data_IF_113387948162
#
_entry.id   IF_113387948162
#
_cell.length_a   1.000
_cell.length_b   1.000
_cell.length_c   1.000
_cell.angle_alpha   90.00
_cell.angle_beta   90.00
_cell.angle_gamma   90.00
#
_symmetry.space_group_name_H-M   'P 1'
#
loop_
_entity.id
_entity.type
_entity.pdbx_description
1 polymer ?
#
# COMPACT_ATOMS: atom_id res chain seq x y z
N UNK A 1 -15.09 -8.97 -16.60
CA UNK A 1 -13.78 -7.92 -16.09
C UNK A 1 -12.41 -8.87 -16.38
N UNK A 2 -11.44 -8.68 -17.63
CA UNK A 2 -10.65 -9.09 -17.34
C UNK A 2 -9.61 -9.05 -16.06
N UNK A 3 -9.21 -10.16 -15.75
CA UNK A 3 -8.69 -10.10 -14.32
C UNK A 3 -7.16 -8.69 -13.92
N UNK A 4 -6.74 -8.67 -14.94
CA UNK A 4 -5.63 -7.67 -15.18
C UNK A 4 -6.19 -6.34 -14.71
N UNK A 5 -7.28 -6.13 -15.04
CA UNK A 5 -8.33 -4.85 -14.67
C UNK A 5 -7.90 -4.41 -13.02
N UNK A 6 -8.38 -5.69 -12.69
CA UNK A 6 -8.56 -5.80 -10.86
C UNK A 6 -6.65 -5.35 -10.18
N UNK A 7 -6.04 -6.06 -10.82
CA UNK A 7 -4.60 -5.88 -10.76
C UNK A 7 -4.55 -4.25 -10.67
N UNK A 8 -4.08 -3.68 -11.85
CA UNK A 8 -4.30 -2.63 -11.94
C UNK A 8 -4.65 -1.44 -11.10
N UNK A 9 -5.49 -1.60 -11.22
CA UNK A 9 -7.08 -0.88 -10.43
C UNK A 9 -6.48 -0.77 -8.84
N UNK A 10 -5.95 -1.95 -8.14
CA UNK A 10 -5.65 -2.24 -6.70
C UNK A 10 -4.57 -1.31 -6.51
N UNK A 11 -3.17 -1.30 -7.70
CA UNK A 11 -2.46 -0.95 -7.78
C UNK A 11 -2.38 0.53 -8.06
N UNK A 12 -3.10 1.13 -8.95
CA UNK A 12 -4.00 2.56 -8.68
C UNK A 12 -4.38 3.29 -7.58
N UNK A 13 -5.27 2.70 -6.92
CA UNK A 13 -5.82 3.00 -5.44
C UNK A 13 -4.42 2.81 -4.57
N UNK A 14 -3.54 1.82 -4.20
CA UNK A 14 -2.15 1.98 -3.58
C UNK A 14 -1.76 3.75 -3.68
N UNK A 15 -1.47 3.37 -5.36
CA UNK A 15 -0.53 4.65 -5.50
C UNK A 15 -1.02 5.97 -5.08
N UNK A 16 -2.64 6.35 -5.59
CA UNK A 16 -3.52 7.50 -5.31
C UNK A 16 -3.33 7.51 -3.99
N UNK A 17 -3.48 6.33 -3.12
CA UNK A 17 -3.40 6.27 -1.41
C UNK A 17 -1.98 7.16 -0.88
N UNK A 18 -1.27 6.74 -1.52
CA UNK A 18 0.03 7.00 -0.78
C UNK A 18 0.54 8.42 -1.27
N UNK A 19 0.64 8.56 -2.49
CA UNK A 19 0.62 10.18 -3.37
C UNK A 19 -0.47 11.22 -1.96
N UNK A 20 -1.90 10.96 -2.05
CA UNK A 20 -3.10 11.42 -0.95
C UNK A 20 -2.17 11.78 0.79
N UNK A 21 -1.77 10.30 1.00
CA UNK A 21 -1.29 10.92 2.07
C UNK A 21 0.23 12.20 2.18
N UNK A 22 0.89 11.60 1.39
CA UNK A 22 2.07 12.63 1.03
C UNK A 22 1.43 14.32 0.81
N UNK A 23 0.78 14.23 -0.12
CA UNK A 23 -0.40 15.60 -0.45
C UNK A 23 -0.83 16.12 1.09
N UNK A 24 -1.52 15.02 1.84
CA UNK A 24 -2.63 15.76 2.81
C UNK A 24 -1.11 15.81 4.06
N UNK A 25 -0.52 15.82 4.48
CA UNK A 25 0.99 15.39 5.00
C UNK A 25 1.16 16.96 4.94
N UNK A 26 1.81 17.61 3.65
CA UNK A 26 2.50 18.41 3.60
C UNK A 26 1.67 19.65 3.04
N UNK A 27 0.78 19.67 2.75
CA UNK A 27 -0.23 20.58 2.24
C UNK A 27 -1.37 20.63 2.77
N UNK A 28 -1.88 19.51 3.17
CA UNK A 28 -3.21 19.72 3.56
C UNK A 28 -2.97 19.85 5.56
N UNK A 29 -2.42 19.20 6.10
CA UNK A 29 -2.18 19.74 7.59
C UNK A 29 -2.17 20.84 8.28
N UNK A 30 -2.44 21.24 8.78
CA UNK A 30 -2.00 22.62 9.26
C UNK A 30 -1.55 23.06 11.24
N UNK A 31 -1.98 21.46 11.41
CA UNK A 31 -1.15 21.35 12.93
C UNK A 31 0.03 20.84 13.06
N UNK A 32 0.54 19.68 12.16
CA UNK A 32 2.12 19.11 12.25
C UNK A 32 2.92 20.13 11.90
N UNK A 33 4.04 20.45 12.46
CA UNK A 33 5.04 20.82 11.90
C UNK A 33 6.13 20.41 10.95
N UNK A 34 7.05 21.19 10.45
CA UNK A 34 7.83 20.60 9.52
C UNK A 34 8.82 19.35 9.52
N UNK A 35 9.51 19.14 10.93
CA UNK A 35 9.68 17.93 11.40
C UNK A 35 8.92 17.03 11.32
N UNK A 36 7.55 17.31 12.20
CA UNK A 36 6.81 16.31 12.48
C UNK A 36 6.22 15.72 11.37
N UNK A 37 5.94 16.39 10.01
CA UNK A 37 5.76 15.81 8.50
C UNK A 37 6.48 15.11 8.05
N UNK A 38 7.93 15.42 8.15
CA UNK A 38 8.81 14.46 7.31
C UNK A 38 9.31 12.90 8.15
N UNK A 39 8.98 13.32 9.75
CA UNK A 39 8.55 11.96 10.51
C UNK A 39 7.66 11.07 10.05
N UNK A 40 6.72 11.82 10.45
CA UNK A 40 5.05 11.05 10.00
C UNK A 40 5.74 10.74 8.68
N UNK A 41 5.94 10.78 7.71
CA UNK A 41 6.05 10.25 6.18
C UNK A 41 7.39 8.64 6.45
N UNK A 42 8.52 9.41 6.96
CA UNK A 42 8.89 8.07 7.62
C UNK A 42 8.67 7.12 8.16
N UNK A 43 7.71 7.26 8.83
CA UNK A 43 6.82 6.01 8.82
C UNK A 43 6.36 5.07 8.16
N UNK A 44 5.57 6.12 7.29
CA UNK A 44 4.66 5.30 5.69
C UNK A 44 5.99 4.97 4.76
N UNK A 45 6.61 5.63 5.01
CA UNK A 45 7.86 5.24 3.67
C UNK A 45 7.96 3.88 3.42
N UNK A 46 8.55 3.06 4.13
CA UNK A 46 8.55 1.50 4.02
C UNK A 46 7.47 0.53 3.24
N UNK A 47 6.68 0.94 3.84
CA UNK A 47 5.31 0.41 2.79
C UNK A 47 5.14 0.65 1.78
N UNK A 48 5.54 2.26 1.22
CA UNK A 48 5.20 2.75 0.19
C UNK A 48 6.17 2.42 -0.91
N UNK A 49 7.74 1.90 -0.57
CA UNK A 49 8.56 1.80 -1.16
C UNK A 49 8.48 0.56 -1.61
N UNK A 50 8.15 -0.57 -0.77
CA UNK A 50 7.76 -2.22 -0.66
C UNK A 50 7.14 -2.09 -1.93
N UNK A 51 5.97 -1.61 -1.92
CA UNK A 51 4.65 -1.25 -2.90
C UNK A 51 5.15 -0.62 -3.99
N UNK A 52 5.85 0.00 -4.18
CA UNK A 52 5.98 0.77 -5.49
C UNK A 52 7.55 0.01 -6.15
N UNK A 53 8.26 -0.68 -5.23
CA UNK A 53 9.08 -1.56 -6.01
C UNK A 53 8.60 -2.89 -6.29
N UNK A 54 7.66 -3.51 -6.00
CA UNK A 54 6.73 -4.85 -6.39
C UNK A 54 6.30 -4.40 -7.75
N UNK A 55 5.20 -2.99 -7.73
CA UNK A 55 4.43 -2.58 -9.17
C UNK A 55 5.53 -2.31 -10.31
N UNK A 56 6.56 -1.77 -9.93
CA UNK A 56 7.94 -1.46 -10.94
C UNK A 56 8.46 -3.07 -11.78
N UNK A 57 8.20 -4.05 -10.48
CA UNK A 57 9.26 -5.24 -11.00
C UNK A 57 7.78 -5.63 -12.01
N UNK A 58 6.50 -5.67 -11.27
CA UNK A 58 5.73 -6.05 -12.45
C UNK A 58 5.81 -5.87 -14.01
N UNK A 59 5.62 -4.20 -13.77
CA UNK A 59 5.85 -3.44 -14.98
C UNK A 59 6.79 -3.95 -15.81
N UNK A 60 8.01 -3.70 -15.65
CA UNK A 60 9.03 -4.12 -16.33
C UNK A 60 9.01 -5.81 -16.83
N UNK A 61 8.39 -6.80 -15.91
CA UNK A 61 8.26 -7.99 -16.15
C UNK A 61 7.22 -8.09 -17.13
N UNK A 62 6.32 -7.09 -17.46
CA UNK A 62 5.18 -7.39 -18.30
C UNK A 62 5.61 -6.60 -19.31
N UNK A 63 6.21 -6.12 -20.35
CA UNK A 63 6.30 -4.88 -20.93
C UNK A 63 6.22 -5.25 -22.14
N UNK A 64 6.86 -6.97 -22.09
CA UNK A 64 7.12 -7.32 -24.05
C UNK A 64 5.68 -8.33 -23.71
N UNK A 65 4.98 -8.95 -23.10
CA UNK A 65 3.80 -9.63 -23.31
C UNK A 65 2.56 -8.64 -23.18
N UNK A 66 1.07 -9.09 -24.30
CA UNK A 66 0.31 -8.81 -23.60
C UNK A 66 -0.28 -9.09 -22.10
N UNK A 67 -0.69 -8.12 -21.10
CA UNK A 67 -0.67 -8.62 -20.03
C UNK A 67 -2.18 -9.53 -20.25
N UNK A 68 -1.69 -10.32 -20.38
CA UNK A 68 -2.95 -11.73 -19.96
C UNK A 68 -2.18 -12.76 -19.12
N UNK A 69 -2.61 -12.05 -17.44
CA UNK A 69 -2.11 -12.57 -16.37
C UNK A 69 -2.94 -13.85 -16.34
N UNK A 70 -2.16 -14.72 -17.00
CA UNK A 70 -2.46 -16.25 -16.54
C UNK A 70 -2.47 -16.58 -15.23
N UNK A 71 -3.48 -16.26 -14.07
CA UNK A 71 -3.93 -16.20 -12.96
C UNK A 71 -5.45 -16.86 -13.12
N UNK A 72 -4.77 -18.27 -13.91
CA UNK A 72 -6.17 -19.07 -12.99
C UNK A 72 -6.27 -19.62 -12.03
N UNK A 73 -6.06 -18.93 -10.99
CA UNK A 73 -5.91 -19.92 -9.82
C UNK A 73 -6.33 -18.71 -8.48
N UNK A 74 -6.38 -17.64 -8.63
CA UNK A 74 -6.80 -16.45 -7.86
C UNK A 74 -8.40 -16.05 -8.10
N UNK A 75 -9.30 -16.62 -6.70
CA UNK A 75 -10.42 -16.20 -6.81
C UNK A 75 -10.64 -15.38 -6.96
N UNK A 76 -11.61 -14.37 -7.08
CA UNK A 76 -12.71 -13.17 -6.94
C UNK A 76 -12.69 -12.66 -5.78
N UNK A 77 -12.59 -13.80 -5.17
CA UNK A 77 -12.81 -13.42 -3.61
C UNK A 77 -11.34 -12.92 -3.07
N UNK A 78 -10.00 -13.08 -3.32
CA UNK A 78 -8.70 -12.95 -3.45
C UNK A 78 -8.64 -11.08 -3.57
N UNK A 79 -9.36 -10.66 -5.02
CA UNK A 79 -9.03 -9.69 -5.31
C UNK A 79 -10.05 -9.06 -5.05
N UNK A 80 -11.35 -9.27 -4.19
CA UNK A 80 -12.05 -8.00 -3.59
C UNK A 80 -11.12 -7.97 -2.28
N UNK A 81 -10.76 -9.05 -1.44
CA UNK A 81 -9.83 -9.01 -0.14
C UNK A 81 -8.76 -7.91 -0.34
N UNK A 82 -8.27 -8.12 -1.16
CA UNK A 82 -7.16 -7.76 -1.49
C UNK A 82 -7.49 -6.00 -1.87
N UNK A 83 -8.13 -5.28 -2.78
CA UNK A 83 -8.62 -4.38 -2.47
C UNK A 83 -9.47 -3.36 -0.86
N UNK A 84 -9.82 -4.52 -0.28
CA UNK A 84 -10.44 -4.26 0.58
C UNK A 84 -9.72 -3.62 1.92
N UNK A 85 -8.66 -4.49 1.86
CA UNK A 85 -7.34 -4.58 2.82
C UNK A 85 -6.65 -3.10 2.86
N UNK A 86 -6.70 -2.61 0.97
CA UNK A 86 -5.86 -1.32 0.65
C UNK A 86 -6.68 -0.08 1.53
N UNK A 87 -8.03 -0.58 0.93
CA UNK A 87 -9.08 0.50 0.93
C UNK A 87 -8.78 1.06 3.09
N UNK A 88 -9.62 -0.16 3.41
CA UNK A 88 -9.01 -0.19 5.07
C UNK A 88 -7.82 0.67 5.55
N UNK A 89 -6.56 -0.07 4.69
CA UNK A 89 -5.39 0.93 5.23
C UNK A 89 -5.27 2.39 5.22
N UNK A 90 -6.27 2.78 3.98
CA UNK A 90 -6.13 3.86 3.33
C UNK A 90 -6.74 4.88 4.50
N UNK A 91 -8.05 4.38 4.51
CA UNK A 91 -9.13 5.09 5.26
C UNK A 91 -8.65 5.03 6.70
N UNK A 92 -7.78 3.66 7.14
CA UNK A 92 -7.20 4.21 8.42
C UNK A 92 -6.39 5.44 8.66
N UNK A 93 -5.22 5.11 8.07
CA UNK A 93 -4.49 6.10 7.63
C UNK A 93 -4.70 7.47 7.58
N UNK A 94 -5.82 7.86 6.61
CA UNK A 94 -6.55 9.38 6.78
C UNK A 94 -7.33 9.68 7.92
N UNK A 95 -7.91 8.45 8.49
CA UNK A 95 -8.77 8.72 9.97
C UNK A 95 -7.72 9.18 11.39
N UNK A 96 -6.57 8.55 11.20
CA UNK A 96 -5.84 8.70 12.06
C UNK A 96 -5.13 10.20 11.98
N UNK A 97 -4.49 10.97 10.82
CA UNK A 97 -4.36 12.11 10.44
C UNK A 97 -5.37 12.92 10.29
N UNK A 98 -6.94 12.58 10.33
CA UNK A 98 -7.58 13.68 10.81
C UNK A 98 -7.72 13.70 12.16
N UNK A 99 -7.86 12.81 13.12
CA UNK A 99 -8.11 12.80 14.37
C UNK A 99 -7.20 13.49 14.98
N UNK A 100 -5.92 13.51 14.14
CA UNK A 100 -4.69 14.33 14.92
C UNK A 100 -4.93 16.26 14.55
N UNK A 101 -5.36 16.23 13.27
CA UNK A 101 -6.14 17.74 12.67
C UNK A 101 -7.33 18.35 13.71
N UNK A 102 -8.25 17.29 14.25
CA UNK A 102 -9.04 17.71 15.02
C UNK A 102 -9.02 17.56 16.24
N UNK A 103 -7.85 17.36 17.05
CA UNK A 103 -7.63 17.30 18.40
C UNK A 103 -8.10 16.11 19.24
N UNK A 104 -8.66 15.19 18.66
CA UNK A 104 -9.16 13.51 19.42
C UNK A 104 -7.63 12.94 19.61
N UNK A 105 -6.75 12.88 18.50
CA UNK A 105 -5.04 12.35 19.24
C UNK A 105 -4.49 14.09 19.49
N UNK A 106 -3.59 14.05 20.75
CA UNK A 106 -3.62 15.11 21.39
C UNK A 106 -1.95 15.07 21.13
N UNK A 107 -1.44 14.09 20.59
CA UNK A 107 0.31 13.77 20.58
C UNK A 107 0.80 13.28 19.38
N UNK A 108 1.77 14.03 18.79
CA UNK A 108 2.20 13.45 17.93
C UNK A 108 2.85 11.92 18.08
N UNK A 109 3.38 11.52 19.00
CA UNK A 109 3.81 10.12 19.46
C UNK A 109 2.56 9.21 19.35
N UNK A 110 1.56 9.50 19.66
CA UNK A 110 0.41 8.36 19.87
C UNK A 110 0.03 8.22 18.44
N UNK A 111 -0.13 9.75 16.74
CA UNK A 111 -0.37 9.37 16.07
C UNK A 111 0.77 8.57 15.04
N UNK A 112 2.02 8.28 15.27
CA UNK A 112 3.05 7.94 15.05
C UNK A 112 3.21 6.01 14.95
N UNK A 113 2.55 6.11 16.31
CA UNK A 113 2.40 4.95 16.79
C UNK A 113 1.37 4.08 15.78
N UNK A 114 0.12 4.92 16.29
CA UNK A 114 -1.38 4.57 15.31
C UNK A 114 -0.66 3.82 14.04
N UNK A 115 -0.31 5.06 13.48
CA UNK A 115 0.19 4.31 12.01
C UNK A 115 0.97 3.13 11.64
N UNK A 116 2.29 3.42 12.55
CA UNK A 116 3.14 2.33 12.64
C UNK A 116 2.39 1.02 13.41
N UNK A 117 1.19 0.70 13.85
CA UNK A 117 0.75 -0.21 14.00
C UNK A 117 -0.24 -0.91 12.72
N UNK A 118 -1.10 -0.26 12.25
CA UNK A 118 -1.93 -0.30 11.38
C UNK A 118 -0.52 -0.67 10.27
N UNK A 119 0.45 0.12 9.47
CA UNK A 119 1.25 -0.17 8.77
C UNK A 119 2.12 -1.77 9.21
N UNK A 120 2.36 -1.84 10.18
CA UNK A 120 2.68 -3.47 10.21
C UNK A 120 1.72 -4.74 10.20
N UNK A 121 0.49 -4.18 10.84
CA UNK A 121 -0.50 -5.18 10.49
C UNK A 121 -0.88 -5.41 8.86
N UNK A 122 -0.48 -4.36 8.35
CA UNK A 122 -1.26 -4.58 6.72
C UNK A 122 0.09 -4.81 5.94
N UNK A 123 1.21 -4.33 6.94
CA UNK A 123 2.86 -4.52 5.94
C UNK A 123 2.53 -6.17 5.78
N UNK A 124 2.67 -6.90 6.98
CA UNK A 124 2.35 -8.47 6.96
C UNK A 124 1.56 -9.29 5.88
N UNK A 125 0.12 -8.66 6.12
CA UNK A 125 -0.66 -9.56 5.00
C UNK A 125 -0.77 -9.01 3.86
N UNK A 126 -0.53 -7.50 3.32
CA UNK A 126 0.12 -7.05 2.02
C UNK A 126 1.39 -8.05 1.33
N UNK A 127 2.33 -8.44 2.42
CA UNK A 127 3.82 -9.51 1.54
C UNK A 127 2.72 -10.41 1.08
N UNK A 128 1.86 -11.27 1.77
CA UNK A 128 1.35 -12.40 1.24
C UNK A 128 0.46 -12.02 0.21
N UNK A 129 -0.49 -11.04 0.43
CA UNK A 129 -1.10 -10.40 -1.05
C UNK A 129 -0.22 -10.28 -2.28
N UNK A 130 1.21 -9.47 -2.09
CA UNK A 130 1.68 -9.53 -3.20
C UNK A 130 2.63 -10.82 -4.22
N UNK A 131 2.69 -11.45 -2.98
CA UNK A 131 3.49 -12.34 -3.52
C UNK A 131 2.47 -13.43 -4.46
N UNK A 132 1.45 -13.24 -4.06
CA UNK A 132 0.26 -13.96 -4.70
C UNK A 132 -0.61 -13.17 -5.78
N UNK A 133 -0.28 -12.14 -6.34
CA UNK A 133 -0.74 -11.22 -7.53
C UNK A 133 -0.03 -11.08 -8.15
N UNK A 134 1.38 -10.82 -7.53
CA UNK A 134 2.44 -10.57 -8.56
C UNK A 134 3.17 -11.80 -9.16
N UNK A 135 3.00 -12.90 -8.25
CA UNK A 135 4.07 -14.03 -8.54
C UNK A 135 5.01 -13.74 -7.48
N UNK A 136 5.50 -15.18 -6.52
CA UNK A 136 6.86 -15.24 -6.23
C UNK A 136 7.55 -15.30 -6.93
N UNK A 137 8.80 -14.38 -7.60
CA UNK A 137 9.71 -14.44 -7.94
C UNK A 137 10.17 -16.31 -7.76
N UNK A 138 10.01 -16.71 -9.50
CA UNK A 138 9.80 -18.26 -9.67
C UNK A 138 11.38 -18.45 -9.37
N UNK A 139 11.11 -19.11 -7.97
CA UNK A 139 12.81 -19.81 -7.66
C UNK A 139 13.06 -21.20 -8.77
N UNK A 140 13.54 -20.76 -9.77
CA UNK A 140 14.15 -21.78 -11.06
C UNK A 140 14.78 -23.07 -10.08
N UNK A 141 14.11 -24.03 -9.62
CA UNK A 141 14.26 -25.11 -8.61
C UNK A 141 15.78 -25.15 -9.45
N UNK A 142 16.69 -25.07 -8.63
CA UNK A 142 18.56 -25.55 -9.35
C UNK A 142 18.16 -27.26 -9.25
N UNK A 143 18.44 -27.81 -10.21
CA UNK A 143 18.53 -29.17 -9.82
C UNK A 143 19.28 -29.31 -8.74
N UNK A 144 19.15 -30.44 -7.71
CA UNK A 144 19.88 -31.09 -6.77
C UNK A 144 21.22 -32.52 -7.52
#
# INVERSE_FOLDING_TARGET
>A
MPRGYLVIFTALIILFGHIGFSAYIFAGSNRLTYDERIDTMLVIAPLTAAYFMSVTIFVIKNQRNEIVVKSDQANLLFYIFSVVIVLVFIISIFWLLRSYEDGSISSITSLKRGIGAVETIVGAGFALIMETLFGAVERKNEPR
#
